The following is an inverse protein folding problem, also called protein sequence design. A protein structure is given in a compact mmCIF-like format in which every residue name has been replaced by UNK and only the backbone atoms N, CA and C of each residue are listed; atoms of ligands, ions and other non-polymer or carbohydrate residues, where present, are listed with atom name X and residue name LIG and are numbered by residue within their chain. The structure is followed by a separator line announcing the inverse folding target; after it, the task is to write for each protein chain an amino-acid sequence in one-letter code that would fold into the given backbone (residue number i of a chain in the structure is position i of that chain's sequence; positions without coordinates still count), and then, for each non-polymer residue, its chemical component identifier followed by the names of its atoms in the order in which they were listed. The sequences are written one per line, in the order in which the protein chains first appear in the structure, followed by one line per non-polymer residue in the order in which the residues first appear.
data_IF_553435564679
#
_entry.id   IF_553435564679
#
_cell.length_a   1.000
_cell.length_b   1.000
_cell.length_c   1.000
_cell.angle_alpha   90.00
_cell.angle_beta   90.00
_cell.angle_gamma   90.00
#
_symmetry.space_group_name_H-M   'P 1'
#
loop_
_entity.id
_entity.type
_entity.pdbx_description
1 polymer ?
#
# COMPACT_ATOMS: atom_id res chain seq x y z
N UNK A 1 11.21 26.59 3.13
CA UNK A 1 11.25 24.94 3.75
C UNK A 1 10.82 24.28 2.83
N UNK A 2 10.17 24.35 1.95
CA UNK A 2 9.52 23.16 0.97
C UNK A 2 10.79 22.36 0.26
N UNK A 3 11.68 23.13 -0.08
CA UNK A 3 12.76 22.54 -0.90
C UNK A 3 13.88 21.65 0.19
N UNK A 4 13.44 21.88 1.90
CA UNK A 4 14.40 21.31 2.19
C UNK A 4 13.54 20.00 2.56
N UNK A 5 12.85 19.93 2.82
CA UNK A 5 11.69 18.44 3.29
C UNK A 5 12.00 17.43 1.50
N UNK A 6 11.95 17.81 1.06
CA UNK A 6 12.10 16.98 -0.18
C UNK A 6 13.28 16.69 -0.26
N UNK A 7 14.37 17.66 -0.16
CA UNK A 7 15.91 17.08 -0.60
C UNK A 7 16.49 16.05 1.29
N UNK A 8 15.36 15.86 2.29
CA UNK A 8 16.29 15.27 3.25
C UNK A 8 15.55 14.21 3.20
N UNK A 9 14.20 14.16 2.62
CA UNK A 9 13.37 12.59 2.76
C UNK A 9 14.36 12.02 1.76
N UNK A 10 14.53 12.28 0.65
CA UNK A 10 15.10 12.01 -0.67
C UNK A 10 16.52 11.42 -0.23
N UNK A 11 17.51 12.34 0.53
CA UNK A 11 18.79 11.58 1.13
C UNK A 11 18.84 10.72 2.32
N UNK A 12 17.46 10.80 3.12
CA UNK A 12 17.37 10.03 4.06
C UNK A 12 16.83 8.43 3.65
N UNK A 13 15.99 8.83 2.11
CA UNK A 13 15.71 7.30 1.57
C UNK A 13 16.88 6.85 1.05
N UNK A 14 17.94 7.68 0.51
CA UNK A 14 19.50 7.10 -0.25
C UNK A 14 20.72 6.62 0.75
N UNK A 15 20.52 7.39 2.27
CA UNK A 15 20.96 6.58 3.37
C UNK A 15 20.49 5.24 4.00
N UNK A 16 19.64 4.69 3.77
CA UNK A 16 19.31 3.32 4.17
C UNK A 16 19.46 2.40 3.31
N UNK A 17 19.52 2.53 2.04
CA UNK A 17 20.04 1.51 1.27
C UNK A 17 21.04 1.28 1.25
N UNK A 18 22.53 1.40 1.79
CA UNK A 18 23.24 1.33 2.23
C UNK A 18 23.06 0.38 3.77
N UNK A 19 22.14 0.64 4.44
CA UNK A 19 22.06 0.02 5.84
C UNK A 19 21.06 -1.52 5.25
N UNK A 20 19.95 -1.63 4.75
CA UNK A 20 19.49 -2.58 4.02
C UNK A 20 20.79 -3.50 3.26
N UNK A 21 21.73 -3.30 2.62
CA UNK A 21 22.28 -4.51 2.18
C UNK A 21 23.49 -4.49 2.77
N UNK A 22 23.68 -3.86 4.55
CA UNK A 22 24.74 -4.59 5.60
C UNK A 22 23.96 -5.45 6.52
N UNK A 23 22.10 -5.85 6.37
CA UNK A 23 21.60 -6.15 7.19
C UNK A 23 21.79 -8.12 6.74
N UNK A 24 22.51 -8.64 5.68
CA UNK A 24 22.52 -9.83 5.92
C UNK A 24 23.83 -10.78 6.71
N UNK A 25 23.32 -10.83 8.28
CA UNK A 25 23.93 -12.06 9.18
C UNK A 25 22.46 -12.95 9.47
N UNK A 26 22.82 -14.10 8.68
CA UNK A 26 21.88 -15.33 9.03
C UNK A 26 22.49 -15.49 10.58
N UNK A 27 21.04 -15.70 11.19
CA UNK A 27 20.88 -16.06 12.45
C UNK A 27 19.22 -16.75 12.80
N UNK A 28 19.12 -17.70 11.96
CA UNK A 28 18.26 -18.86 12.52
C UNK A 28 16.87 -18.03 12.70
N UNK A 29 15.87 -19.63 12.18
CA UNK A 29 14.68 -19.94 12.42
C UNK A 29 13.31 -19.08 13.22
N UNK A 30 12.09 -19.21 12.45
CA UNK A 30 11.14 -18.11 12.39
C UNK A 30 11.17 -16.59 12.58
N UNK A 31 12.18 -16.24 12.21
CA UNK A 31 12.68 -14.77 11.76
C UNK A 31 13.01 -15.02 10.45
N UNK A 32 12.95 -15.88 9.50
CA UNK A 32 13.23 -15.91 8.05
C UNK A 32 12.74 -15.08 7.41
N UNK A 33 13.19 -14.41 6.41
CA UNK A 33 12.08 -13.15 5.63
C UNK A 33 11.54 -13.68 4.59
N UNK A 34 10.23 -14.17 4.28
CA UNK A 34 9.81 -14.47 3.24
C UNK A 34 10.30 -13.41 2.21
N UNK A 35 10.73 -13.68 0.50
CA UNK A 35 11.01 -13.15 -0.40
C UNK A 35 9.85 -12.09 -0.70
N UNK A 36 10.11 -10.98 -0.99
CA UNK A 36 9.10 -9.53 -1.25
C UNK A 36 8.00 -9.84 -2.26
N UNK A 37 8.38 -10.84 -2.63
CA UNK A 37 7.26 -11.39 -3.95
C UNK A 37 6.02 -12.31 -3.03
N UNK A 38 6.25 -12.90 -2.16
CA UNK A 38 5.59 -14.05 -1.96
C UNK A 38 4.49 -13.48 -1.44
N UNK A 39 4.20 -12.22 -0.91
CA UNK A 39 2.49 -11.87 -0.58
C UNK A 39 2.53 -10.37 -0.37
N UNK A 40 1.08 -9.98 -0.86
CA UNK A 40 0.57 -8.74 -0.63
C UNK A 40 0.28 -8.26 0.66
N UNK A 41 0.98 -7.28 1.16
CA UNK A 41 0.89 -7.15 2.55
C UNK A 41 0.18 -5.32 2.74
N UNK A 42 -0.12 -5.06 3.53
CA UNK A 42 -1.41 -4.18 3.88
C UNK A 42 -0.17 -2.54 4.08
N UNK A 43 -0.52 -1.68 3.70
CA UNK A 43 0.46 -0.87 4.09
C UNK A 43 -0.11 0.79 3.47
N UNK A 44 0.83 1.84 3.48
CA UNK A 44 0.61 3.34 3.01
C UNK A 44 -0.17 3.12 1.55
N UNK A 45 1.15 2.71 1.20
CA UNK A 45 1.11 2.57 -0.41
C UNK A 45 1.20 0.91 -0.85
N UNK A 46 0.22 0.38 -0.38
CA UNK A 46 0.09 -1.24 0.01
C UNK A 46 -0.36 -2.00 -1.39
N UNK A 47 -0.03 -2.74 -1.82
CA UNK A 47 -1.14 -3.72 -2.43
C UNK A 47 -2.27 -4.50 -2.23
N UNK A 48 -2.60 -4.51 -0.36
CA UNK A 48 -3.51 -4.74 0.02
C UNK A 48 -4.05 -3.59 0.63
N UNK A 49 -5.03 -3.72 1.50
CA UNK A 49 -5.55 -3.01 2.31
C UNK A 49 -6.46 -1.38 2.30
N UNK A 50 -6.21 -0.91 1.15
CA UNK A 50 -6.28 0.03 0.36
C UNK A 50 -6.58 1.38 1.57
N UNK A 51 -4.93 2.11 1.55
CA UNK A 51 -4.78 2.98 2.36
C UNK A 51 -4.68 4.25 1.51
N UNK A 52 -3.62 4.45 0.37
CA UNK A 52 -3.59 5.54 -0.64
C UNK A 52 -3.46 4.58 -2.38
N UNK A 53 -3.21 4.01 -2.75
CA UNK A 53 -3.53 3.93 -4.11
C UNK A 53 -3.45 2.28 -4.06
N UNK A 54 -5.00 1.92 -4.83
CA UNK A 54 -4.92 0.72 -5.30
C UNK A 54 -4.30 -0.35 -6.49
N UNK A 55 -4.10 -1.25 -5.94
CA UNK A 55 -3.63 -2.08 -6.68
C UNK A 55 -4.79 -3.71 -6.66
N UNK A 56 -4.64 -4.04 -7.89
CA UNK A 56 -5.06 -5.34 -8.57
C UNK A 56 -4.89 -6.74 -7.41
N UNK A 57 -3.74 -6.91 -6.48
CA UNK A 57 -3.76 -7.77 -5.24
C UNK A 57 -4.39 -7.68 -4.39
N UNK A 58 -5.12 -9.01 -3.79
CA UNK A 58 -5.72 -9.53 -2.93
C UNK A 58 -5.01 -9.95 -1.83
N UNK A 59 -5.24 -9.91 -0.63
CA UNK A 59 -5.07 -10.58 0.37
C UNK A 59 -5.42 -12.27 0.06
N UNK A 60 -4.24 -13.44 0.61
CA UNK A 60 -4.66 -14.51 0.17
C UNK A 60 -6.18 -14.79 0.72
N UNK A 61 -6.74 -15.78 0.59
CA UNK A 61 -8.09 -16.71 1.60
C UNK A 61 -7.55 -16.87 2.56
N UNK A 62 -8.49 -16.65 3.61
CA UNK A 62 -8.43 -16.98 4.91
C UNK A 62 -7.16 -16.32 5.74
N UNK A 63 -6.21 -15.18 5.02
CA UNK A 63 -5.52 -14.61 5.73
C UNK A 63 -5.85 -13.31 5.90
N UNK A 64 -4.94 -12.79 7.36
CA UNK A 64 -5.49 -11.41 7.39
C UNK A 64 -3.95 -10.17 8.03
N UNK A 65 -3.97 -9.23 8.09
CA UNK A 65 -3.24 -7.98 8.05
C UNK A 65 -3.85 -7.30 9.44
N UNK A 66 -2.97 -6.78 10.54
CA UNK A 66 -3.54 -5.66 11.46
C UNK A 66 -2.42 -4.85 10.99
N UNK A 67 -2.53 -3.53 11.10
CA UNK A 67 -1.44 -2.15 10.25
C UNK A 67 -1.96 -1.16 11.34
N UNK A 68 -0.73 -0.48 11.87
CA UNK A 68 -0.80 0.49 12.51
C UNK A 68 -0.05 1.82 11.36
N UNK A 69 -0.52 2.93 11.41
CA UNK A 69 0.31 3.79 10.44
C UNK A 69 -0.17 5.78 11.05
N UNK A 70 1.45 6.13 10.53
CA UNK A 70 0.63 7.86 11.10
C UNK A 70 1.69 8.03 9.84
N UNK A 71 0.95 9.58 9.47
CA UNK A 71 1.14 10.86 8.73
C UNK A 71 1.32 11.78 9.55
N UNK A 72 3.05 12.25 9.77
CA UNK A 72 2.96 13.50 10.45
C UNK A 72 2.70 14.99 9.31
N UNK A 73 1.53 15.43 9.35
CA UNK A 73 1.26 16.46 8.65
C UNK A 73 1.13 17.62 9.89
N UNK A 74 1.41 18.89 9.03
CA UNK A 74 1.04 19.93 9.45
C UNK A 74 -0.49 20.57 9.36
N UNK A 75 -1.21 20.92 10.39
CA UNK A 75 -0.53 20.99 12.12
C UNK A 75 -0.99 19.71 13.13
N UNK A 76 -1.40 18.56 12.71
CA UNK A 76 -1.96 17.81 13.27
C UNK A 76 -1.67 16.29 12.13
N UNK A 77 -0.61 15.32 13.18
CA UNK A 77 -0.25 13.92 13.12
C UNK A 77 -2.03 13.01 12.11
N UNK A 78 -2.35 12.61 11.38
CA UNK A 78 -2.92 11.74 11.14
C UNK A 78 -2.50 10.04 11.11
N UNK A 79 -3.52 9.37 11.29
CA UNK A 79 -3.21 8.20 11.86
C UNK A 79 -4.17 7.07 11.07
N UNK A 80 -3.96 5.70 10.91
CA UNK A 80 -4.26 4.89 10.48
C UNK A 80 -4.09 3.92 11.25
N UNK A 81 -5.63 2.69 11.20
CA UNK A 81 -5.53 1.94 11.80
C UNK A 81 -6.32 1.01 11.44
N UNK A 82 -6.41 -0.87 11.73
CA UNK A 82 -7.19 -1.71 11.06
C UNK A 82 -6.82 -3.01 10.58
N UNK A 83 -7.70 -3.72 10.04
CA UNK A 83 -7.77 -4.66 9.23
C UNK A 83 -7.98 -5.41 8.18
N UNK A 84 -7.29 -6.61 7.20
CA UNK A 84 -7.57 -6.43 6.48
C UNK A 84 -7.78 -7.96 6.20
N UNK A 85 -8.68 -8.54 5.40
CA UNK A 85 -8.73 -9.85 5.47
C UNK A 85 -9.09 -10.47 4.06
N UNK A 86 -8.47 -11.62 3.08
CA UNK A 86 -8.74 -12.67 2.26
C UNK A 86 -10.38 -13.33 2.58
N UNK A 87 -10.50 -13.45 1.59
CA UNK A 87 -12.21 -13.88 1.98
C UNK A 87 -11.97 -15.01 0.34
N UNK A 88 -12.70 -16.32 0.41
CA UNK A 88 -12.53 -17.34 -0.42
C UNK A 88 -13.12 -16.44 -1.97
N UNK A 89 -12.32 -17.01 -3.00
CA UNK A 89 -12.79 -16.74 -4.47
C UNK A 89 -12.68 -14.99 -4.67
N UNK A 90 -11.00 -14.68 -3.84
CA UNK A 90 -10.33 -13.65 -5.02
C UNK A 90 -11.33 -12.72 -4.32
N UNK A 91 -11.41 -12.55 -2.98
CA UNK A 91 -12.19 -11.13 -2.44
C UNK A 91 -11.40 -10.45 -0.95
N UNK A 92 -11.52 -9.30 -0.91
CA UNK A 92 -10.63 -8.63 0.38
C UNK A 92 -11.73 -7.85 0.46
N UNK A 93 -11.66 -7.69 2.08
CA UNK A 93 -12.33 -7.14 3.01
C UNK A 93 -11.52 -6.35 4.05
N UNK A 94 -11.69 -5.00 4.39
CA UNK A 94 -10.86 -3.99 5.04
C UNK A 94 -12.23 -3.25 5.74
N UNK A 95 -11.68 -2.90 7.31
CA UNK A 95 -11.96 -1.98 7.88
C UNK A 95 -10.29 -1.33 8.79
N UNK A 96 -10.54 0.08 8.45
CA UNK A 96 -9.81 0.93 8.44
C UNK A 96 -10.42 2.32 9.09
N UNK A 97 -9.85 2.42 10.79
CA UNK A 97 -10.27 4.05 11.70
C UNK A 97 -9.21 4.34 11.48
N UNK A 98 -9.67 6.26 10.92
CA UNK A 98 -8.91 7.15 10.86
C UNK A 98 -8.95 8.49 11.41
N UNK A 99 -8.11 8.85 11.81
CA UNK A 99 -7.85 9.28 12.77
C UNK A 99 -7.10 10.89 11.92
N UNK A 100 -7.58 12.29 13.04
CA UNK A 100 -7.50 13.41 12.31
C UNK A 100 -7.76 13.52 10.91
N UNK A 101 -8.56 12.51 10.16
CA UNK A 101 -8.94 13.16 8.66
C UNK A 101 -9.84 14.03 8.67
N UNK A 102 -10.08 14.72 7.36
CA UNK A 102 -10.82 15.74 7.67
C UNK A 102 -11.43 15.35 6.42
N UNK A 103 -13.15 14.67 7.11
CA UNK A 103 -13.94 14.43 6.36
C UNK A 103 -14.74 15.68 5.28
N UNK A 104 -15.16 14.86 4.11
CA UNK A 104 -15.58 15.74 2.76
C UNK A 104 -16.72 16.90 3.30
N UNK A 105 -17.36 16.35 3.87
CA UNK A 105 -18.48 17.04 4.01
C UNK A 105 -18.13 18.38 5.00
N UNK A 106 -17.26 18.36 5.88
CA UNK A 106 -17.16 19.31 6.39
C UNK A 106 -16.45 20.66 6.21
N UNK A 107 -16.59 21.65 7.12
CA UNK A 107 -15.97 22.85 7.25
C UNK A 107 -14.45 22.34 6.92
N UNK A 108 -13.66 23.44 6.31
CA UNK A 108 -11.91 23.25 5.66
C UNK A 108 -11.56 23.82 7.41
N UNK A 109 -10.20 22.77 7.54
CA UNK A 109 -9.92 22.73 8.67
C UNK A 109 -10.48 21.59 10.46
N UNK A 110 -11.96 21.23 9.84
CA UNK A 110 -12.54 20.28 10.55
C UNK A 110 -11.82 18.91 10.84
N UNK A 111 -11.26 18.50 11.79
CA UNK A 111 -10.53 17.21 11.71
C UNK A 111 -11.83 16.00 12.43
N UNK A 112 -11.84 14.76 12.38
CA UNK A 112 -12.86 14.19 12.55
C UNK A 112 -12.04 12.45 13.22
N UNK A 113 -12.33 11.84 13.45
CA UNK A 113 -12.11 10.14 13.70
C UNK A 113 -13.49 9.71 12.74
N UNK A 114 -12.98 8.50 11.85
CA UNK A 114 -13.63 8.30 11.01
C UNK A 114 -13.59 6.30 11.10
N UNK A 115 -14.46 5.88 11.07
CA UNK A 115 -14.24 4.17 10.40
C UNK A 115 -14.63 4.10 9.08
N UNK A 116 -14.15 3.76 8.21
CA UNK A 116 -13.97 3.39 6.75
C UNK A 116 -14.26 1.62 6.44
N UNK A 117 -15.07 1.36 5.58
CA UNK A 117 -15.12 0.08 5.22
C UNK A 117 -14.59 -0.27 3.54
N UNK A 118 -13.49 -0.81 3.35
CA UNK A 118 -13.53 -1.34 2.04
C UNK A 118 -13.35 -2.53 1.84
N UNK A 119 -13.41 -2.87 0.42
CA UNK A 119 -13.89 -4.32 -0.31
C UNK A 119 -13.31 -4.30 -2.08
N UNK A 120 -12.44 -5.65 -2.29
CA UNK A 120 -11.72 -5.82 -3.26
C UNK A 120 -12.24 -7.16 -3.84
N UNK A 121 -12.89 -7.09 -5.33
CA UNK A 121 -12.68 -8.27 -6.16
C UNK A 121 -11.77 -8.53 -6.83
N UNK A 122 -10.59 -9.33 -6.66
CA UNK A 122 -9.57 -9.28 -8.34
C UNK A 122 -10.68 -10.46 -9.25
N UNK A 123 -10.71 -9.66 -10.34
CA UNK A 123 -11.21 -10.60 -11.25
C UNK A 123 -10.13 -12.26 -11.70
N UNK A 124 -10.49 -12.81 -11.84
CA UNK A 124 -9.68 -14.42 -12.41
C UNK A 124 -9.60 -14.13 -13.35
N UNK A 125 -9.19 -13.80 -14.84
CA UNK A 125 -8.80 -13.45 -15.68
C UNK A 125 -7.85 -14.26 -16.08
N UNK A 126 -6.64 -15.00 -15.33
CA UNK A 126 -5.80 -16.05 -16.18
C UNK A 126 -6.92 -17.19 -15.94
N UNK A 127 -7.77 -17.78 -15.08
CA UNK A 127 -8.77 -18.91 -15.06
C UNK A 127 -9.84 -18.86 -16.18
N UNK A 128 -10.32 -17.75 -16.61
CA UNK A 128 -11.27 -16.88 -17.64
C UNK A 128 -10.71 -17.46 -18.99
N UNK A 129 -9.46 -16.95 -18.97
CA UNK A 129 -8.45 -16.93 -20.63
C UNK A 129 -7.69 -18.21 -20.80
N UNK A 130 -7.71 -19.25 -19.65
CA UNK A 130 -6.41 -20.32 -19.77
C UNK A 130 -5.40 -19.95 -19.49
N UNK A 131 -4.69 -19.00 -19.41
CA UNK A 131 -3.32 -18.07 -19.43
C UNK A 131 -3.27 -17.30 -18.25
N UNK A 132 -3.09 -18.36 -16.66
CA UNK A 132 -2.78 -18.40 -15.56
C UNK A 132 -1.41 -17.74 -15.43
N UNK A 133 -1.16 -16.53 -14.73
CA UNK A 133 0.34 -16.08 -14.52
C UNK A 133 0.51 -15.30 -15.38
N UNK A 134 0.42 -15.58 -16.61
CA UNK A 134 0.78 -14.40 -18.05
C UNK A 134 -0.06 -13.25 -18.17
N UNK A 135 -1.19 -12.82 -17.43
CA UNK A 135 -2.01 -12.09 -17.95
C UNK A 135 -1.83 -11.06 -16.33
N UNK A 136 -2.10 -9.59 -16.71
CA UNK A 136 -2.20 -8.45 -15.36
C UNK A 136 -3.63 -8.91 -14.99
N UNK A 137 -2.96 -8.59 -13.31
CA UNK A 137 -4.22 -9.08 -12.73
C UNK A 137 -5.47 -7.96 -12.55
N UNK A 138 -6.78 -8.02 -12.46
CA UNK A 138 -7.19 -7.23 -12.85
C UNK A 138 -8.16 -6.99 -11.53
N UNK A 139 -8.66 -5.84 -10.44
CA UNK A 139 -9.71 -5.61 -9.26
C UNK A 139 -10.70 -4.63 -9.87
N UNK A 140 -11.99 -4.96 -9.31
CA UNK A 140 -12.65 -3.91 -9.21
C UNK A 140 -12.57 -3.77 -7.43
N UNK A 141 -12.82 -2.57 -6.65
CA UNK A 141 -13.47 -2.32 -5.57
C UNK A 141 -13.82 -1.03 -5.32
N UNK A 142 -14.06 -0.69 -3.82
CA UNK A 142 -14.90 0.19 -3.08
C UNK A 142 -13.68 0.75 -1.91
N UNK A 143 -13.49 1.94 -1.78
CA UNK A 143 -13.06 2.72 -0.86
C UNK A 143 -14.29 3.47 -0.30
N UNK A 144 -14.35 3.38 1.30
CA UNK A 144 -15.08 3.88 2.25
C UNK A 144 -16.94 3.52 1.92
N UNK A 145 -17.01 2.03 1.68
CA UNK A 145 -18.45 2.11 1.47
C UNK A 145 -19.75 2.53 2.30
N UNK A 146 -19.15 2.91 3.58
CA UNK A 146 -20.02 3.79 4.44
C UNK A 146 -19.88 4.72 4.24
N UNK A 147 -19.40 5.78 3.27
CA UNK A 147 -19.83 7.00 2.39
C UNK A 147 -19.47 8.22 3.72
N UNK A 148 -18.43 7.77 4.80
CA UNK A 148 -18.42 8.70 6.44
C UNK A 148 -16.70 9.35 5.70
N UNK A 149 -16.19 9.45 4.92
CA UNK A 149 -14.84 10.22 4.47
C UNK A 149 -14.93 10.55 3.16
N UNK A 150 -15.52 9.40 2.46
CA UNK A 150 -15.26 9.95 0.52
C UNK A 150 -15.43 8.26 0.03
N UNK A 151 -16.89 7.83 -0.16
CA UNK A 151 -16.87 6.73 -0.89
C UNK A 151 -16.74 7.12 -2.92
N UNK A 152 -15.70 5.74 -2.98
CA UNK A 152 -15.07 5.36 -4.02
C UNK A 152 -15.10 4.42 -5.08
N UNK A 153 -15.53 4.10 -5.56
CA UNK A 153 -15.09 2.70 -6.66
C UNK A 153 -14.35 3.26 -7.88
N UNK A 154 -13.46 1.84 -7.56
CA UNK A 154 -12.46 1.99 -8.74
C UNK A 154 -11.82 0.74 -9.16
N UNK A 155 -10.99 0.75 -10.38
CA UNK A 155 -10.54 -0.52 -11.40
C UNK A 155 -9.30 -0.14 -11.21
N UNK A 156 -8.15 -1.47 -10.65
CA UNK A 156 -7.06 -1.82 -10.62
C UNK A 156 -6.54 -2.42 -11.70
N UNK A 157 -5.50 -2.43 -12.33
CA UNK A 157 -4.23 -3.34 -13.04
C UNK A 157 -3.17 -3.79 -12.21
N UNK A 158 -2.93 -4.49 -12.29
CA UNK A 158 -1.46 -5.20 -11.76
C UNK A 158 -0.57 -5.87 -12.42
N UNK A 159 0.52 -5.96 -12.69
CA UNK A 159 1.84 -6.74 -13.24
C UNK A 159 2.79 -7.20 -12.79
N UNK A 160 3.20 -8.34 -12.81
CA UNK A 160 4.46 -8.29 -12.02
C UNK A 160 5.57 -8.75 -12.99
N UNK A 161 6.56 -7.89 -13.06
CA UNK A 161 7.89 -8.31 -14.39
C UNK A 161 8.98 -9.00 -13.99
N UNK A 162 9.70 -10.08 -14.04
CA UNK A 162 10.88 -10.61 -13.32
C UNK A 162 12.10 -9.83 -14.18
N UNK A 163 12.57 -9.66 -13.20
CA UNK A 163 14.25 -9.03 -14.09
C UNK A 163 15.55 -10.30 -13.56
N UNK A 164 15.82 -9.95 -14.70
CA UNK A 164 16.88 -11.11 -14.50
C UNK A 164 17.88 -9.92 -14.33
N UNK A 165 18.34 -9.76 -13.04
CA UNK A 165 19.72 -8.69 -12.32
C UNK A 165 19.93 -9.00 -10.99
N UNK A 166 21.00 -9.30 -10.78
CA UNK A 166 21.56 -10.06 -9.58
C UNK A 166 21.16 -9.31 -8.22
N UNK A 167 20.50 -8.45 -8.29
CA UNK A 167 19.92 -7.53 -6.89
C UNK A 167 18.54 -7.57 -6.95
N UNK A 168 18.11 -7.55 -8.43
CA UNK A 168 16.18 -7.15 -8.37
C UNK A 168 15.75 -8.39 -8.43
N UNK A 169 14.38 -8.72 -7.74
CA UNK A 169 13.95 -9.92 -7.93
C UNK A 169 12.71 -9.65 -8.86
N UNK A 170 12.45 -8.54 -9.01
CA UNK A 170 10.99 -8.06 -9.25
C UNK A 170 10.53 -6.65 -9.52
N UNK A 171 9.61 -6.30 -10.72
CA UNK A 171 9.45 -4.88 -10.67
C UNK A 171 7.69 -5.38 -10.85
N UNK A 172 6.98 -4.81 -9.84
CA UNK A 172 5.67 -4.62 -10.13
C UNK A 172 4.90 -3.02 -10.98
N UNK A 173 4.51 -2.99 -11.32
CA UNK A 173 4.06 -1.98 -11.99
C UNK A 173 2.05 -2.21 -11.86
N UNK A 174 1.22 -1.03 -11.58
CA UNK A 174 -0.06 -1.09 -11.25
C UNK A 174 -0.56 0.78 -11.78
N UNK A 175 -1.35 0.22 -12.22
CA UNK A 175 -2.55 1.64 -12.74
C UNK A 175 -3.96 1.30 -12.57
N UNK A 176 -4.58 2.22 -12.34
CA UNK A 176 -6.04 2.33 -12.66
C UNK A 176 -6.50 3.63 -12.22
N UNK A 177 -8.18 3.47 -12.23
CA UNK A 177 -9.05 4.70 -12.39
C UNK A 177 -10.34 4.68 -11.37
N UNK A 178 -10.39 5.48 -10.56
CA UNK A 178 -11.17 6.07 -9.32
C UNK A 178 -12.12 7.20 -9.84
N UNK A 179 -13.73 6.64 -9.06
CA UNK A 179 -14.52 7.64 -9.51
C UNK A 179 -15.14 7.79 -7.99
N UNK A 180 -14.78 8.82 -7.66
CA UNK A 180 -15.13 9.54 -6.62
C UNK A 180 -16.75 9.48 -6.63
N UNK A 181 -18.00 9.63 -5.48
CA UNK A 181 -19.40 9.90 -5.93
C UNK A 181 -19.30 11.65 -5.78
N UNK A 182 -18.53 12.29 -4.53
CA UNK A 182 -19.10 13.70 -4.28
C UNK A 182 -17.64 14.63 -4.99
N UNK A 183 -17.04 15.38 -5.79
CA UNK A 183 -16.15 16.12 -5.13
C UNK A 183 -14.50 15.61 -5.54
N UNK A 184 -13.55 16.56 -6.00
CA UNK A 184 -12.36 16.48 -6.26
C UNK A 184 -11.54 15.48 -5.35
N UNK A 185 -10.59 14.87 -5.47
CA UNK A 185 -9.19 14.69 -4.30
C UNK A 185 -8.75 13.42 -4.72
N UNK A 186 -8.02 12.61 -3.81
CA UNK A 186 -7.47 11.48 -4.01
C UNK A 186 -8.33 10.42 -4.90
N UNK A 187 -7.74 9.83 -5.06
CA UNK A 187 -8.61 8.40 -5.86
C UNK A 187 -9.77 8.71 -7.06
N UNK A 188 -10.01 10.25 -6.99
CA UNK A 188 -10.65 10.80 -8.40
C UNK A 188 -9.83 10.67 -9.61
N UNK A 189 -9.92 9.88 -10.08
CA UNK A 189 -9.30 10.14 -11.29
C UNK A 189 -8.21 8.86 -11.76
N UNK A 190 -7.07 9.00 -12.76
CA UNK A 190 -6.08 8.38 -13.05
C UNK A 190 -4.78 8.02 -11.72
N UNK A 191 -4.42 6.77 -11.32
CA UNK A 191 -3.74 6.62 -10.50
C UNK A 191 -2.94 5.79 -11.21
N UNK A 192 -1.21 5.27 -10.51
CA UNK A 192 -0.47 4.61 -10.97
C UNK A 192 0.69 4.15 -10.01
N UNK A 193 1.09 3.67 -10.10
CA UNK A 193 2.78 3.21 -9.40
C UNK A 193 3.48 2.07 -9.73
N UNK A 194 4.33 1.71 -8.45
CA UNK A 194 5.36 0.49 -9.17
C UNK A 194 5.80 -0.09 -7.70
N UNK A 195 6.30 -1.06 -7.85
CA UNK A 195 6.99 -1.49 -6.54
C UNK A 195 8.25 -2.50 -6.84
N UNK A 196 9.56 -2.09 -6.13
CA UNK A 196 10.78 -3.48 -6.56
C UNK A 196 11.24 -3.49 -5.69
N UNK A 197 12.01 -4.81 -5.19
CA UNK A 197 12.49 -5.46 -4.32
C UNK A 197 13.94 -5.11 -4.64
N UNK A 198 14.79 -4.17 -4.37
CA UNK A 198 15.93 -4.01 -3.56
C UNK A 198 17.06 -5.54 -2.98
N UNK A 199 16.22 -5.79 -2.51
CA UNK A 199 16.88 -7.12 -1.55
C UNK A 199 15.78 -8.25 -1.03
N UNK A 200 15.76 -9.14 -0.60
CA UNK A 200 15.09 -10.31 -0.49
C UNK A 200 13.95 -9.67 0.69
N UNK A 201 14.20 -8.99 1.69
CA UNK A 201 13.64 -8.18 2.82
C UNK A 201 13.26 -7.20 2.74
N UNK A 202 13.37 -6.26 1.85
CA UNK A 202 13.20 -4.35 1.50
C UNK A 202 12.03 -4.34 0.16
N UNK A 203 10.67 -3.29 0.17
CA UNK A 203 10.38 -2.88 -1.16
C UNK A 203 10.73 -1.41 -0.74
N UNK A 204 10.39 -1.11 -2.57
CA UNK A 204 10.42 0.29 -2.40
C UNK A 204 9.37 0.80 -3.83
N UNK A 205 8.11 1.31 -3.01
CA UNK A 205 7.10 1.85 -3.70
C UNK A 205 7.00 3.07 -3.82
N UNK A 206 6.46 3.15 -4.94
CA UNK A 206 6.27 5.30 -5.99
C UNK A 206 4.65 5.02 -6.05
N UNK A 207 4.11 5.52 -5.42
CA UNK A 207 2.86 5.62 -6.50
C UNK A 207 2.37 7.54 -6.87
N UNK A 208 1.50 7.55 -7.67
CA UNK A 208 0.68 8.55 -8.11
C UNK A 208 -0.61 8.78 -7.96
N UNK A 209 -1.26 9.21 -6.59
CA UNK A 209 -2.97 9.02 -6.26
C UNK A 209 -3.67 9.68 -7.21
N UNK A 210 -3.12 11.32 -8.43
CA UNK A 210 -4.39 11.48 -9.10
C UNK A 210 -4.06 12.73 -8.93
N UNK A 211 -2.91 13.06 -7.40
CA UNK A 211 -2.54 14.79 -7.42
C UNK A 211 -1.07 14.52 -6.73
N UNK A 212 -0.97 13.89 -5.62
CA UNK A 212 0.62 13.77 -5.26
C UNK A 212 1.16 12.52 -5.71
N UNK A 213 2.72 12.62 -5.96
CA UNK A 213 3.56 11.36 -5.41
C UNK A 213 3.86 11.20 -4.33
N UNK A 214 3.60 9.79 -4.03
CA UNK A 214 4.25 9.52 -2.66
C UNK A 214 5.45 8.00 -2.84
N UNK A 215 6.32 7.78 -1.91
CA UNK A 215 7.09 6.91 -1.80
C UNK A 215 7.33 6.20 -0.64
N UNK A 216 7.63 4.94 -0.13
CA UNK A 216 8.39 4.23 1.09
C UNK A 216 9.13 3.68 0.45
N UNK A 217 9.63 2.92 1.61
CA UNK A 217 10.52 1.79 1.72
C UNK A 217 9.99 1.08 2.84
N UNK A 218 9.42 -0.41 2.72
CA UNK A 218 9.06 -1.29 3.20
C UNK A 218 10.16 -1.94 3.68
N UNK A 219 10.61 -2.22 4.82
CA UNK A 219 11.36 -3.73 5.41
C UNK A 219 10.80 -4.44 6.43
N UNK A 220 10.95 -5.74 6.31
CA UNK A 220 10.45 -6.84 6.81
C UNK A 220 11.44 -7.77 7.89
N UNK A 221 11.18 -7.05 8.87
CA UNK A 221 12.18 -7.51 10.00
C UNK A 221 12.05 -8.88 10.54
N UNK A 222 10.66 -9.84 10.03
CA UNK A 222 10.35 -10.73 10.09
C UNK A 222 9.17 -11.21 9.22
N UNK A 223 9.09 -12.54 8.92
CA UNK A 223 7.86 -12.59 7.96
C UNK A 223 6.72 -12.33 8.53
N UNK A 224 5.96 -11.87 9.62
CA UNK A 224 4.92 -11.58 10.50
C UNK A 224 5.00 -10.50 10.36
N UNK A 225 5.82 -9.44 9.73
CA UNK A 225 5.53 -8.06 10.71
C UNK A 225 6.67 -7.17 9.33
N UNK A 226 5.71 -6.01 8.84
CA UNK A 226 6.86 -5.30 8.08
C UNK A 226 6.70 -3.67 8.98
N UNK A 227 7.47 -2.76 8.20
CA UNK A 227 7.61 -1.65 8.68
C UNK A 227 8.09 -0.87 7.92
N UNK A 228 7.37 0.47 7.79
CA UNK A 228 6.99 1.17 6.27
C UNK A 228 7.65 2.47 6.72
N UNK A 229 8.40 3.43 6.12
CA UNK A 229 8.79 4.74 6.25
C UNK A 229 9.07 5.35 4.82
N UNK A 230 7.79 6.73 4.65
CA UNK A 230 8.19 7.54 3.75
C UNK A 230 7.60 8.61 3.63
N UNK A 231 7.29 8.79 2.47
CA UNK A 231 6.32 10.19 2.31
C UNK A 231 5.30 10.16 1.82
N UNK A 232 3.72 11.05 2.04
CA UNK A 232 3.07 10.80 1.40
C UNK A 232 2.11 12.36 1.42
N UNK A 233 1.96 12.67 0.17
CA UNK A 233 1.32 14.34 0.09
C UNK A 233 2.47 15.13 0.80
N UNK A 234 3.76 15.09 0.89
CA UNK A 234 4.70 16.00 0.92
C UNK A 234 5.15 15.42 2.52
N UNK A 235 4.55 14.84 3.19
CA UNK A 235 4.38 14.97 4.52
C UNK A 235 5.49 13.47 4.70
N UNK A 236 6.02 13.25 5.95
CA UNK A 236 6.45 12.66 6.42
C UNK A 236 5.38 10.84 7.29
N UNK A 237 5.78 9.39 6.80
CA UNK A 237 5.01 8.75 7.00
C UNK A 237 5.90 7.51 7.51
N UNK A 238 5.11 7.03 8.48
CA UNK A 238 5.61 5.55 9.15
C UNK A 238 4.55 4.80 9.77
N UNK A 239 4.73 3.42 9.15
CA UNK A 239 3.58 2.48 10.27
C UNK A 239 4.58 0.93 10.26
N UNK A 240 3.68 -0.18 10.62
CA UNK A 240 4.24 -1.15 10.66
C UNK A 240 2.48 -1.77 10.14
N UNK A 241 2.88 -3.14 9.88
CA UNK A 241 1.66 -4.57 9.26
C UNK A 241 2.11 -5.55 9.99
N UNK A 242 1.44 -6.26 10.98
CA UNK A 242 1.54 -7.92 11.27
C UNK A 242 0.32 -8.30 10.64
N UNK A 243 1.33 -9.78 10.11
CA UNK A 243 0.13 -10.43 9.01
C UNK A 243 0.21 -11.92 10.20
N UNK A 244 -0.90 -12.19 9.72
CA UNK A 244 -1.60 -13.74 10.33
C UNK A 244 -1.68 -15.18 9.63
N UNK A 245 0.03 -15.26 9.43
CA UNK A 245 0.59 -16.52 9.19
C UNK A 245 0.61 -17.14 7.69
N UNK A 246 1.51 -17.23 7.19
CA UNK A 246 2.04 -17.62 5.72
C UNK A 246 1.82 -19.35 5.37
#
# INVERSE_FOLDING_TARGET
MHRLVLTFGLALMFSVLPLAAFAQTDIYGDWATPPVSSAPTASYLGQTGLLITPTAMVAPPLQGAAFYHAIQSEPRRQALWGAVFGLPGDLEASVVRMVNVEPQEATPGVYRNETVLNGKYQIPLGRLTRTEGEMPKVALGIFDASNTVARVWYLSLSHAFPVEAESLNMVNLHAGWGNKDHGGGRLDGFFAGMDFAPSSDSLIQVEYDGVNLNGNIRYYPARWVSIDLGVVAEDFAWGATANTFF
#
